data_IF_265292926868
#
_entry.id   IF_265292926868
#
_cell.length_a   1.000
_cell.length_b   1.000
_cell.length_c   1.000
_cell.angle_alpha   90.00
_cell.angle_beta   90.00
_cell.angle_gamma   90.00
#
_symmetry.space_group_name_H-M   'P 1'
#
loop_
_entity.id
_entity.type
_entity.pdbx_description
1 polymer ?
#
# COMPACT_ATOMS: atom_id res chain seq x y z
N UNK A 1 -20.47 27.65 19.83
CA UNK A 1 -19.50 26.86 19.32
C UNK A 1 -18.87 25.67 19.71
N UNK A 2 -19.51 24.78 19.30
CA UNK A 2 -19.59 23.26 19.68
C UNK A 2 -18.11 22.79 18.95
N UNK A 3 -17.03 22.58 20.42
CA UNK A 3 -16.13 21.63 20.04
C UNK A 3 -16.33 20.23 19.27
N UNK A 4 -16.40 19.78 17.90
CA UNK A 4 -16.49 18.62 17.30
C UNK A 4 -15.18 17.77 18.35
N UNK A 5 -15.72 16.72 18.53
CA UNK A 5 -14.78 15.35 19.63
C UNK A 5 -13.54 15.43 18.60
N UNK A 6 -12.34 15.61 19.09
CA UNK A 6 -11.19 15.14 18.99
C UNK A 6 -11.34 14.03 18.86
N UNK A 7 -11.77 12.86 17.57
CA UNK A 7 -11.05 11.27 17.82
C UNK A 7 -9.80 11.22 18.29
N UNK A 8 -9.73 10.15 19.18
CA UNK A 8 -8.73 9.90 19.74
C UNK A 8 -7.52 9.16 18.82
N UNK A 9 -6.77 9.73 18.45
CA UNK A 9 -5.79 9.02 17.57
C UNK A 9 -5.09 7.94 17.84
N UNK A 10 -5.42 6.43 17.27
CA UNK A 10 -4.94 5.58 18.32
C UNK A 10 -4.31 5.06 17.18
N UNK A 11 -2.81 4.95 17.14
CA UNK A 11 -2.09 4.64 15.71
C UNK A 11 -0.54 6.07 16.25
N UNK A 12 0.03 5.73 15.48
CA UNK A 12 1.42 6.34 16.02
C UNK A 12 1.60 7.29 15.04
N UNK A 13 1.81 8.26 16.07
CA UNK A 13 2.50 9.82 15.27
C UNK A 13 3.35 10.01 14.41
N UNK A 14 3.17 10.64 13.37
CA UNK A 14 4.05 10.37 12.58
C UNK A 14 4.38 11.86 12.26
N UNK A 15 5.80 11.73 13.07
CA UNK A 15 6.95 13.07 13.43
C UNK A 15 7.27 13.70 11.89
N UNK A 16 7.54 13.10 10.71
CA UNK A 16 7.94 13.63 9.52
C UNK A 16 7.47 12.29 8.95
N UNK A 17 7.01 12.80 7.56
CA UNK A 17 6.94 12.63 5.96
C UNK A 17 7.54 13.36 4.61
N UNK A 18 7.84 12.67 4.16
CA UNK A 18 8.76 13.53 3.00
C UNK A 18 8.74 12.88 1.92
N UNK A 19 8.26 13.10 0.44
CA UNK A 19 8.72 12.34 -0.96
C UNK A 19 10.20 12.58 -1.32
N UNK A 20 11.01 11.28 -1.56
CA UNK A 20 12.40 11.28 -1.25
C UNK A 20 13.10 11.28 -3.02
N UNK A 21 11.97 10.44 -3.59
CA UNK A 21 11.92 10.66 -5.39
C UNK A 21 11.25 9.08 -5.74
N UNK A 22 10.68 9.94 -7.77
CA UNK A 22 10.12 8.65 -8.20
C UNK A 22 11.28 8.33 -9.04
N UNK A 23 11.53 6.94 -9.38
CA UNK A 23 12.50 5.96 -10.28
C UNK A 23 11.52 5.52 -11.34
N UNK A 24 12.31 5.86 -12.41
CA UNK A 24 11.34 4.78 -13.53
C UNK A 24 11.94 2.63 -13.37
N UNK A 25 13.34 2.75 -12.78
CA UNK A 25 13.43 1.88 -12.76
C UNK A 25 14.05 0.97 -11.38
N UNK A 26 14.31 -0.34 -10.86
CA UNK A 26 14.74 -0.53 -9.44
C UNK A 26 16.10 -0.27 -9.33
N UNK A 27 17.07 -0.50 -10.10
CA UNK A 27 18.56 0.29 -9.90
C UNK A 27 19.19 1.77 -9.83
N UNK A 28 17.64 2.23 -10.13
CA UNK A 28 17.56 3.66 -10.07
C UNK A 28 17.02 4.21 -8.06
N UNK A 29 16.64 3.35 -7.34
CA UNK A 29 16.65 3.17 -6.10
C UNK A 29 17.35 3.68 -5.05
N UNK A 30 16.97 4.35 -3.91
CA UNK A 30 18.20 4.60 -2.90
C UNK A 30 18.66 3.07 -2.52
N UNK A 31 19.72 3.46 -1.75
CA UNK A 31 20.47 2.06 -0.86
C UNK A 31 19.55 1.41 -0.13
N UNK A 32 19.06 0.28 0.30
CA UNK A 32 17.86 -0.60 0.75
C UNK A 32 18.47 -0.48 2.68
N UNK A 33 18.63 0.18 2.74
CA UNK A 33 18.66 1.04 4.66
C UNK A 33 17.97 0.98 5.36
N UNK A 34 16.70 1.63 5.08
CA UNK A 34 15.29 0.78 5.29
C UNK A 34 14.40 -0.17 5.21
N UNK A 35 14.01 -0.38 6.22
CA UNK A 35 12.67 -1.15 5.58
C UNK A 35 11.67 -0.50 5.25
N UNK A 36 11.10 -1.18 3.59
CA UNK A 36 10.13 -0.78 2.48
C UNK A 36 8.86 -1.52 2.62
N UNK A 37 7.87 -0.74 2.68
CA UNK A 37 6.70 -0.87 2.62
C UNK A 37 5.67 -0.53 1.40
N UNK A 38 6.03 -1.19 0.48
CA UNK A 38 4.95 -1.03 -1.03
C UNK A 38 3.45 -1.30 -0.72
N UNK A 39 2.68 -0.26 -1.86
CA UNK A 39 1.42 0.03 -1.53
C UNK A 39 1.72 -0.31 -3.51
N UNK A 40 0.60 -1.38 -3.88
CA UNK A 40 -0.23 -1.48 -5.06
C UNK A 40 -1.37 -1.93 -5.14
N UNK A 41 -2.16 -1.45 -6.23
CA UNK A 41 -3.19 -1.52 -6.34
C UNK A 41 -3.79 -0.99 -8.08
N UNK A 42 -4.96 -0.90 -8.21
CA UNK A 42 -5.85 -0.50 -9.55
C UNK A 42 -5.55 0.99 -9.32
N UNK A 43 -5.62 1.75 -10.17
CA UNK A 43 -5.96 2.90 -10.80
C UNK A 43 -7.32 3.45 -10.17
N UNK A 44 -7.00 4.51 -9.01
CA UNK A 44 -8.23 5.06 -8.23
C UNK A 44 -8.75 4.26 -7.48
N UNK A 45 -8.51 2.50 -6.79
CA UNK A 45 -8.28 2.59 -5.88
C UNK A 45 -8.77 2.78 -4.43
N UNK A 46 -8.02 3.95 -4.21
CA UNK A 46 -7.83 5.00 -2.64
C UNK A 46 -6.23 5.18 -2.27
N UNK A 47 -5.36 4.29 -3.18
CA UNK A 47 -3.59 4.39 -3.03
C UNK A 47 -3.40 5.51 -2.53
N UNK A 48 -3.40 6.74 -2.99
CA UNK A 48 -2.76 7.82 -2.53
C UNK A 48 -4.01 8.30 -1.62
N UNK A 49 -4.80 8.41 -1.35
CA UNK A 49 -6.06 8.68 0.13
C UNK A 49 -5.07 8.13 1.26
N UNK A 50 -4.77 6.73 1.17
CA UNK A 50 -4.32 5.87 2.25
C UNK A 50 -3.17 6.48 2.57
N UNK A 51 -1.86 6.58 1.40
CA UNK A 51 -0.64 6.81 1.95
C UNK A 51 -0.76 8.16 2.75
N UNK A 52 -1.53 9.12 2.24
CA UNK A 52 -1.85 10.33 2.81
C UNK A 52 -2.54 10.27 4.17
N UNK A 53 -3.17 9.16 4.33
CA UNK A 53 -3.82 9.20 5.65
C UNK A 53 -2.75 8.50 6.96
N UNK A 54 -2.03 7.67 6.45
CA UNK A 54 -0.97 7.04 7.07
C UNK A 54 -0.06 8.05 7.08
N UNK A 55 0.36 8.27 6.24
CA UNK A 55 1.64 9.71 6.96
C UNK A 55 1.17 10.65 7.21
N UNK A 56 -0.25 10.94 7.59
CA UNK A 56 -0.83 12.19 8.01
C UNK A 56 -0.12 13.47 7.84
N UNK A 57 -0.48 13.52 6.06
CA UNK A 57 0.13 14.25 5.29
C UNK A 57 -0.86 14.56 3.88
N UNK A 58 -1.74 15.91 4.37
CA UNK A 58 -2.63 16.20 2.90
C UNK A 58 -1.79 16.00 1.52
N UNK A 59 -1.95 15.44 0.80
CA UNK A 59 -1.50 15.91 -0.89
C UNK A 59 -0.05 15.46 -0.85
N UNK A 60 0.66 15.04 -0.17
CA UNK A 60 1.59 14.52 -0.24
C UNK A 60 1.88 13.37 -1.39
N UNK A 61 1.32 12.40 -1.25
CA UNK A 61 0.72 11.26 -2.42
C UNK A 61 0.14 11.90 -3.21
N UNK A 62 0.35 12.11 -4.88
CA UNK A 62 -0.27 13.44 -5.43
C UNK A 62 -1.73 12.18 -5.66
N UNK A 63 -3.38 12.56 -5.32
CA UNK A 63 -4.82 12.25 -5.75
C UNK A 63 -4.31 12.39 -7.05
N UNK A 64 -4.37 11.90 -8.67
CA UNK A 64 -4.01 11.65 -9.59
C UNK A 64 -5.64 11.52 -10.00
N UNK A 65 -6.57 12.62 -10.58
CA UNK A 65 -7.63 12.41 -11.26
C UNK A 65 -7.38 11.63 -12.64
N UNK A 66 -5.97 11.92 -13.16
CA UNK A 66 -5.55 11.70 -14.58
C UNK A 66 -5.25 10.37 -14.36
N UNK A 67 -5.78 9.29 -15.05
CA UNK A 67 -4.96 8.45 -15.24
C UNK A 67 -3.91 7.61 -15.92
N UNK A 68 -2.80 6.61 -15.67
CA UNK A 68 -1.44 6.90 -15.93
C UNK A 68 -0.50 7.64 -15.34
N UNK A 69 -0.42 8.84 -14.35
CA UNK A 69 0.42 9.86 -14.02
C UNK A 69 1.46 9.21 -13.42
N UNK A 70 1.29 7.87 -12.76
CA UNK A 70 2.59 7.54 -12.11
C UNK A 70 2.89 6.12 -13.01
N UNK A 71 3.93 6.56 -13.20
CA UNK A 71 4.51 6.12 -14.35
C UNK A 71 6.12 5.92 -13.48
N UNK A 72 6.13 5.82 -12.51
CA UNK A 72 7.15 5.50 -11.70
C UNK A 72 7.05 4.73 -10.13
N UNK A 73 8.75 4.23 -9.39
CA UNK A 73 8.10 3.77 -8.03
C UNK A 73 8.10 4.93 -7.07
N UNK A 74 7.44 5.50 -6.50
CA UNK A 74 7.56 6.86 -5.97
C UNK A 74 7.68 6.30 -4.31
N UNK A 75 9.10 6.61 -3.82
CA UNK A 75 9.12 6.57 -2.24
C UNK A 75 9.13 7.58 -1.40
N UNK A 76 8.59 7.49 -0.23
CA UNK A 76 8.23 7.91 0.38
C UNK A 76 9.02 7.90 2.11
N UNK A 77 9.66 8.60 2.78
CA UNK A 77 10.38 9.02 3.74
C UNK A 77 9.40 8.78 5.01
N UNK A 78 9.29 7.99 5.71
CA UNK A 78 8.43 8.19 7.01
C UNK A 78 8.69 7.84 8.10
N UNK A 79 8.70 9.25 9.47
CA UNK A 79 9.76 9.02 10.58
C UNK A 79 8.48 8.99 11.91
N UNK A 80 8.48 7.91 12.57
CA UNK A 80 8.16 7.97 13.89
C UNK A 80 8.52 8.29 15.17
N UNK A 81 9.98 8.30 14.75
CA UNK A 81 10.84 8.34 15.96
C UNK A 81 12.40 8.40 15.14
N UNK A 82 13.49 8.48 16.15
CA UNK A 82 14.63 8.14 15.55
C UNK A 82 14.76 6.88 14.68
N UNK A 83 14.92 5.65 15.61
CA UNK A 83 14.53 4.57 15.62
C UNK A 83 13.93 4.03 14.42
N UNK A 84 12.44 4.36 14.34
CA UNK A 84 11.29 3.79 13.36
C UNK A 84 11.24 4.79 12.75
N UNK A 85 11.93 4.55 11.68
CA UNK A 85 11.83 5.11 9.83
C UNK A 85 11.51 4.00 8.96
N UNK A 86 10.73 4.18 7.89
CA UNK A 86 10.33 3.18 6.87
C UNK A 86 10.57 4.32 5.81
N UNK A 87 10.14 3.67 4.32
CA UNK A 87 9.90 4.29 3.09
C UNK A 87 9.14 3.50 2.30
N UNK A 88 8.11 4.31 2.77
CA UNK A 88 6.78 3.76 1.63
C UNK A 88 6.78 3.97 0.43
N UNK A 89 6.38 2.67 -0.31
CA UNK A 89 6.41 2.72 -1.97
C UNK A 89 5.24 2.85 -2.38
N UNK A 90 5.17 3.44 -3.34
CA UNK A 90 4.11 3.52 -3.98
C UNK A 90 4.26 2.97 -5.44
N UNK A 91 3.70 2.31 -5.82
CA UNK A 91 4.14 1.26 -7.42
C UNK A 91 2.91 1.71 -7.85
N UNK A 92 3.26 2.04 -9.25
CA UNK A 92 2.06 2.21 -10.41
C UNK A 92 1.29 1.54 -10.19
N UNK A 93 -0.42 2.54 -10.43
CA UNK A 93 -1.43 1.76 -10.29
C UNK A 93 -1.59 0.89 -12.19
N UNK A 94 -1.84 -0.68 -11.78
CA UNK A 94 -2.27 -1.32 -12.96
C UNK A 94 -3.53 -1.23 -13.33
N UNK A 95 -4.27 -2.03 -14.22
CA UNK A 95 -5.72 -2.38 -14.67
C UNK A 95 -6.33 -0.89 -15.99
N UNK A 96 -5.21 -0.39 -15.98
CA UNK A 96 -5.64 1.03 -17.16
C UNK A 96 -5.82 0.29 -18.38
N UNK A 97 -7.06 1.17 -18.81
CA UNK A 97 -7.15 0.31 -20.72
C UNK A 97 -6.18 1.21 -21.61
N UNK A 98 -6.10 2.85 -21.20
CA UNK A 98 -5.54 3.52 -22.07
C UNK A 98 -4.07 3.62 -22.35
N UNK A 99 -3.16 3.02 -21.85
CA UNK A 99 -1.43 2.54 -21.95
C UNK A 99 -1.18 1.92 -23.09
N UNK A 100 -0.53 2.09 -23.61
CA UNK A 100 0.23 0.99 -25.00
C UNK A 100 0.18 -0.09 -24.49
N UNK A 101 0.21 -1.62 -25.09
CA UNK A 101 0.84 -2.48 -24.31
C UNK A 101 2.28 -2.79 -24.70
N UNK A 102 3.07 -1.75 -24.74
CA UNK A 102 4.33 -1.88 -24.39
C UNK A 102 4.94 -1.09 -23.38
N UNK A 103 3.60 -0.58 -22.87
CA UNK A 103 4.11 0.62 -21.97
C UNK A 103 3.50 -0.74 -20.30
N UNK A 104 2.53 -1.15 -20.41
CA UNK A 104 2.01 -2.04 -19.71
C UNK A 104 2.80 -3.38 -19.17
N UNK A 105 3.94 -3.86 -20.61
CA UNK A 105 4.70 -4.89 -20.10
C UNK A 105 5.90 -4.18 -19.47
N UNK A 106 6.49 -3.06 -19.68
CA UNK A 106 7.34 -2.45 -19.07
C UNK A 106 7.09 -2.07 -17.49
N UNK A 107 5.56 -1.49 -17.51
CA UNK A 107 5.24 -1.09 -16.11
C UNK A 107 5.96 -3.26 -14.71
N UNK A 108 4.78 -3.96 -15.91
CA UNK A 108 5.20 -5.27 -15.42
C UNK A 108 6.18 -5.73 -14.65
N UNK A 109 7.15 -5.37 -15.93
CA UNK A 109 8.78 -6.03 -15.44
C UNK A 109 9.28 -5.45 -14.67
N UNK A 110 9.17 -3.93 -14.19
CA UNK A 110 9.85 -3.18 -13.53
C UNK A 110 9.07 -3.19 -12.03
N UNK A 111 7.58 -3.38 -11.81
CA UNK A 111 7.39 -4.20 -10.65
C UNK A 111 7.28 -5.35 -10.11
N UNK A 112 7.52 -6.43 -11.34
CA UNK A 112 8.20 -7.55 -10.85
C UNK A 112 9.41 -7.61 -10.01
N UNK A 113 10.35 -6.69 -11.07
CA UNK A 113 11.63 -6.80 -10.41
C UNK A 113 12.16 -6.16 -9.34
N UNK A 114 10.98 -5.19 -9.06
CA UNK A 114 11.37 -4.84 -7.62
C UNK A 114 10.39 -6.04 -6.29
N UNK A 115 9.18 -6.18 -6.99
CA UNK A 115 8.80 -7.10 -6.05
C UNK A 115 9.49 -8.55 -5.58
N UNK A 116 10.42 -8.93 -6.50
CA UNK A 116 11.42 -9.92 -6.51
C UNK A 116 12.35 -10.05 -5.80
N UNK A 117 12.88 -8.88 -5.93
CA UNK A 117 14.39 -8.41 -5.92
C UNK A 117 15.03 -7.61 -4.78
N UNK A 118 13.52 -6.69 -4.46
CA UNK A 118 14.40 -5.95 -3.43
C UNK A 118 14.33 -6.37 -1.82
N UNK A 119 15.60 -6.51 -1.40
CA UNK A 119 15.92 -7.12 0.22
C UNK A 119 15.41 -6.23 1.10
N UNK A 120 14.75 -4.97 1.32
CA UNK A 120 14.14 -3.70 1.91
C UNK A 120 12.83 -4.07 1.99
N UNK A 121 12.09 -4.89 1.33
CA UNK A 121 10.68 -4.60 0.93
C UNK A 121 10.20 -6.23 1.99
N UNK A 122 9.54 -5.80 3.24
CA UNK A 122 9.21 -6.92 4.14
C UNK A 122 7.86 -6.31 4.23
N UNK A 123 7.09 -5.77 3.14
CA UNK A 123 5.49 -5.76 2.87
C UNK A 123 5.14 -5.32 2.09
N UNK A 124 4.20 -5.83 1.60
CA UNK A 124 2.89 -5.70 0.26
C UNK A 124 2.00 -5.36 0.57
N UNK A 125 0.75 -4.09 0.39
CA UNK A 125 -0.25 -4.21 0.48
C UNK A 125 -1.08 -3.82 -0.63
N UNK A 126 -1.79 -4.73 -0.91
CA UNK A 126 -2.41 -4.99 -2.23
C UNK A 126 -3.80 -3.94 -2.02
N UNK A 127 -4.62 -2.88 -2.64
CA UNK A 127 -5.50 -2.58 -2.51
C UNK A 127 -6.38 -2.87 -3.67
N UNK A 128 -8.25 -3.24 -2.66
CA UNK A 128 -8.86 -3.48 -3.51
C UNK A 128 -10.07 -2.78 -3.07
N UNK A 129 -10.92 -2.02 -3.77
CA UNK A 129 -12.00 -1.79 -3.66
C UNK A 129 -13.44 -2.49 -3.97
N UNK A 130 -13.34 -2.11 -2.19
CA UNK A 130 -14.44 -3.06 -1.48
C UNK A 130 -15.85 -3.09 -1.73
N UNK A 131 -16.27 -2.29 -2.90
CA UNK A 131 -17.46 -2.58 -3.80
C UNK A 131 -16.94 -3.36 -5.01
N UNK A 132 -15.91 -3.23 -5.69
CA UNK A 132 -16.08 -4.09 -6.56
C UNK A 132 -15.35 -5.57 -6.09
N UNK A 133 -14.67 -5.82 -4.52
CA UNK A 133 -13.97 -7.20 -4.58
C UNK A 133 -12.44 -7.21 -5.87
N UNK A 134 -12.46 -8.10 -5.30
CA UNK A 134 -10.66 -8.92 -6.04
C UNK A 134 -10.91 -9.15 -7.47
N UNK A 135 -10.25 -8.78 -8.11
CA UNK A 135 -10.15 -8.66 -9.62
C UNK A 135 -8.93 -9.58 -10.22
N UNK A 136 -9.10 -10.24 -11.44
CA UNK A 136 -8.26 -10.98 -11.91
C UNK A 136 -6.70 -10.42 -11.95
N UNK A 137 -6.36 -9.06 -12.24
CA UNK A 137 -5.04 -8.95 -12.33
C UNK A 137 -4.52 -8.33 -10.58
N UNK A 138 -5.29 -8.53 -9.40
CA UNK A 138 -5.31 -8.81 -8.46
C UNK A 138 -5.09 -9.98 -7.53
N UNK A 139 -5.18 -10.71 -8.13
CA UNK A 139 -4.89 -12.13 -8.25
C UNK A 139 -3.47 -12.91 -8.53
N UNK A 140 -3.42 -12.25 -9.74
CA UNK A 140 -2.25 -12.53 -10.45
C UNK A 140 -0.83 -12.06 -9.67
N UNK A 141 -1.41 -10.85 -9.16
CA UNK A 141 0.26 -10.03 -8.11
C UNK A 141 0.05 -10.93 -7.27
N UNK A 142 -1.22 -11.65 -6.34
CA UNK A 142 -0.49 -12.40 -5.23
C UNK A 142 -0.34 -13.92 -5.45
N UNK A 143 -0.15 -14.57 -6.68
CA UNK A 143 0.01 -15.46 -6.84
C UNK A 143 1.83 -15.39 -7.49
N UNK A 144 1.56 -13.75 -7.95
CA UNK A 144 3.28 -13.80 -8.14
C UNK A 144 4.26 -14.19 -6.91
N UNK A 145 3.61 -12.72 -6.09
CA UNK A 145 4.46 -12.98 -4.51
C UNK A 145 4.19 -13.58 -4.00
N UNK A 146 3.21 -15.22 -4.22
CA UNK A 146 3.11 -16.22 -3.45
C UNK A 146 4.64 -17.10 -4.08
N UNK A 147 4.80 -17.26 -5.27
CA UNK A 147 5.73 -18.17 -6.55
C UNK A 147 7.05 -17.30 -6.05
N UNK A 148 7.14 -15.94 -5.79
CA UNK A 148 8.54 -15.40 -5.89
C UNK A 148 9.14 -15.15 -4.27
N UNK A 149 7.90 -14.90 -3.46
CA UNK A 149 8.74 -14.82 -2.19
C UNK A 149 8.42 -15.56 -0.84
N UNK A 150 9.66 -15.97 0.03
CA UNK A 150 8.81 -16.48 1.13
C UNK A 150 8.32 -15.69 1.71
N UNK A 151 7.42 -16.30 2.48
CA UNK A 151 6.05 -15.18 3.66
C UNK A 151 6.67 -14.37 4.62
N UNK A 152 8.40 -15.38 5.09
CA UNK A 152 9.32 -14.96 6.29
C UNK A 152 9.68 -14.00 5.70
N UNK A 153 9.83 -13.27 4.53
CA UNK A 153 10.84 -12.11 3.63
C UNK A 153 9.62 -11.46 3.59
N UNK A 154 8.91 -11.27 2.89
CA UNK A 154 7.91 -10.34 2.46
C UNK A 154 6.25 -11.00 2.80
N UNK A 155 5.91 -9.92 4.05
CA UNK A 155 4.29 -10.17 4.55
C UNK A 155 3.22 -9.18 3.26
N UNK A 156 2.42 -10.30 2.67
CA UNK A 156 1.53 -9.82 2.15
C UNK A 156 -0.11 -9.46 2.64
N UNK A 157 -0.48 -8.61 2.25
CA UNK A 157 -1.86 -8.13 2.77
C UNK A 157 -2.77 -7.47 2.27
N UNK A 158 -3.84 -7.55 1.49
CA UNK A 158 -4.62 -6.84 1.09
C UNK A 158 -5.59 -5.83 2.00
N UNK A 159 -5.98 -4.86 1.35
CA UNK A 159 -6.89 -3.33 1.59
C UNK A 159 -7.76 -3.39 0.97
N UNK A 160 -8.75 -3.98 2.04
CA UNK A 160 -10.31 -3.21 1.26
C UNK A 160 -10.75 -2.03 1.24
N UNK A 161 -10.43 -1.23 0.50
CA UNK A 161 -10.61 0.29 0.61
C UNK A 161 -12.18 0.83 0.48
N UNK A 162 -12.27 2.00 0.81
CA UNK A 162 -13.62 2.92 0.62
C UNK A 162 -15.08 2.06 1.59
N UNK A 163 -14.64 1.34 2.62
CA UNK A 163 -15.55 0.99 3.41
C UNK A 163 -16.94 1.66 3.62
N UNK A 164 -16.47 3.36 3.56
CA UNK A 164 -17.29 4.10 3.95
C UNK A 164 -18.30 3.93 2.98
N UNK A 165 -18.09 3.69 1.56
CA UNK A 165 -19.11 3.94 0.02
C UNK A 165 -20.12 2.23 0.41
N UNK A 166 -19.87 1.67 1.09
CA UNK A 166 -20.60 0.49 1.59
C UNK A 166 -21.20 1.06 2.65
N UNK A 167 -22.92 0.01 3.03
CA UNK A 167 -23.66 -0.17 3.93
C UNK A 167 -23.02 -0.89 5.20
N UNK A 168 -23.34 -0.33 6.10
CA UNK A 168 -22.68 -0.69 7.51
C UNK A 168 -22.69 -2.58 7.92
N UNK A 169 -23.96 -2.74 7.00
CA UNK A 169 -24.26 -4.13 7.58
C UNK A 169 -23.28 -4.73 6.23
N UNK A 170 -23.10 -4.53 5.00
CA UNK A 170 -22.49 -5.15 3.98
C UNK A 170 -21.15 -5.01 4.22
N UNK A 171 -20.67 -4.44 4.85
CA UNK A 171 -19.12 -4.14 5.19
C UNK A 171 -18.30 -5.20 5.42
N UNK A 172 -18.50 -5.91 6.52
CA UNK A 172 -17.91 -7.44 7.19
C UNK A 172 -18.19 -8.23 5.87
N UNK A 173 -19.44 -8.67 5.91
CA UNK A 173 -19.99 -9.77 4.25
C UNK A 173 -18.66 -9.14 2.80
N UNK A 174 -18.83 -7.99 2.51
CA UNK A 174 -17.81 -7.56 1.36
C UNK A 174 -16.29 -8.01 1.84
N UNK A 175 -15.70 -7.59 2.66
CA UNK A 175 -14.39 -7.76 3.52
C UNK A 175 -14.16 -9.43 3.46
N UNK A 176 -14.91 -10.05 4.10
CA UNK A 176 -14.60 -11.57 4.02
C UNK A 176 -14.79 -12.42 2.67
N UNK A 177 -15.65 -11.69 1.85
CA UNK A 177 -15.90 -12.19 0.21
C UNK A 177 -14.12 -11.53 -0.07
N UNK A 178 -13.53 -10.76 -0.05
CA UNK A 178 -12.08 -10.48 -0.37
C UNK A 178 -11.09 -11.61 -0.22
N UNK A 179 -11.11 -11.85 1.78
CA UNK A 179 -10.51 -12.66 2.04
C UNK A 179 -10.61 -14.02 1.54
N UNK A 180 -11.91 -14.76 1.22
CA UNK A 180 -11.68 -15.80 0.73
C UNK A 180 -11.18 -16.14 -0.48
N UNK A 181 -11.48 -15.09 -1.04
CA UNK A 181 -10.42 -15.05 -2.64
C UNK A 181 -9.27 -14.88 -2.63
N UNK A 182 -8.64 -13.92 -1.76
CA UNK A 182 -7.19 -13.35 -1.79
C UNK A 182 -6.74 -14.48 -0.95
N UNK A 183 -6.76 -15.10 -0.22
CA UNK A 183 -6.37 -16.59 0.98
C UNK A 183 -5.21 -15.89 1.59
N UNK A 184 -5.22 -14.52 1.99
CA UNK A 184 -4.15 -13.67 2.75
C UNK A 184 -4.96 -12.51 3.66
N UNK A 185 -4.37 -11.89 4.93
CA UNK A 185 -4.89 -11.28 5.54
C UNK A 185 -5.27 -9.86 5.45
N UNK A 186 -6.90 -9.34 5.30
CA UNK A 186 -7.49 -8.43 4.83
C UNK A 186 -8.21 -7.46 5.68
N UNK A 187 -7.65 -6.14 5.26
CA UNK A 187 -7.86 -5.11 6.27
C UNK A 187 -9.01 -4.23 5.55
N UNK A 188 -9.81 -3.75 6.27
CA UNK A 188 -10.79 -3.10 5.73
C UNK A 188 -10.12 -1.65 6.60
N UNK A 189 -10.79 -0.76 5.21
CA UNK A 189 -10.00 0.75 5.30
C UNK A 189 -11.12 1.78 4.69
N UNK A 190 -11.00 2.66 5.40
CA UNK A 190 -11.66 4.04 4.86
C UNK A 190 -10.88 5.54 5.53
N UNK A 191 -10.33 5.87 4.12
CA UNK A 191 -9.63 6.77 4.52
C UNK A 191 -10.38 8.68 5.15
N UNK A 192 -11.61 8.35 4.64
CA UNK A 192 -12.65 9.67 5.22
C UNK A 192 -12.91 9.00 6.73
N UNK A 193 -13.13 8.15 7.32
CA UNK A 193 -13.53 7.60 8.71
C UNK A 193 -12.20 7.26 9.56
N UNK A 194 -11.44 7.25 8.69
CA UNK A 194 -10.04 6.76 10.07
C UNK A 194 -10.00 5.40 10.19
N UNK A 195 -11.28 4.25 9.83
CA UNK A 195 -11.45 2.85 9.69
C UNK A 195 -10.17 1.89 9.30
N UNK A 196 -9.37 1.18 9.88
CA UNK A 196 -8.65 0.46 9.85
C UNK A 196 -7.17 0.94 9.72
N UNK A 197 -7.16 2.38 9.84
CA UNK A 197 -5.59 2.78 10.15
C UNK A 197 -4.61 2.21 10.95
N UNK A 198 -5.34 1.94 12.03
CA UNK A 198 -4.03 1.60 13.56
C UNK A 198 -4.04 0.40 13.38
N UNK A 199 -4.87 -0.94 12.78
CA UNK A 199 -4.45 -2.08 12.19
C UNK A 199 -3.81 -2.51 11.11
N UNK A 200 -3.44 -1.43 10.02
CA UNK A 200 -2.66 -1.66 9.00
C UNK A 200 -0.88 -0.70 10.04
N UNK A 201 -1.01 0.06 10.57
CA UNK A 201 0.51 0.61 11.54
C UNK A 201 0.72 -0.65 12.42
N UNK A 202 -0.18 -1.56 13.05
CA UNK A 202 0.47 -2.65 13.44
C UNK A 202 0.93 -3.67 12.59
N UNK A 203 0.44 -3.94 10.96
CA UNK A 203 0.69 -4.85 10.70
C UNK A 203 2.34 -4.04 9.64
N UNK A 204 2.27 -2.59 9.34
CA UNK A 204 3.70 -2.05 8.92
C UNK A 204 4.79 -2.50 10.20
N UNK A 205 4.47 -1.80 11.13
CA UNK A 205 5.58 -2.03 12.37
C UNK A 205 6.04 -3.65 12.84
N UNK A 206 4.93 -4.49 12.53
CA UNK A 206 5.18 -5.90 12.59
C UNK A 206 6.07 -6.06 11.37
N UNK A 207 6.07 -5.89 11.04
CA UNK A 207 6.50 -6.21 9.09
C UNK A 207 8.00 -5.72 9.58
N UNK A 208 8.31 -4.83 10.03
CA UNK A 208 10.10 -3.84 10.24
C UNK A 208 10.53 -4.95 11.29
N UNK A 209 10.01 -5.40 12.71
CA UNK A 209 10.59 -6.11 13.52
C UNK A 209 11.17 -7.40 13.25
N UNK A 210 10.79 -7.64 12.11
CA UNK A 210 11.60 -8.89 11.74
C UNK A 210 12.70 -9.24 10.79
N UNK A 211 13.24 -7.52 10.96
CA UNK A 211 14.94 -7.20 9.95
C UNK A 211 15.81 -7.39 11.54
N UNK A 212 15.47 -7.42 12.69
CA UNK A 212 16.44 -6.95 13.90
C UNK A 212 17.20 -8.52 15.09
N UNK A 213 15.87 -9.79 13.82
CA UNK A 213 16.43 -11.26 14.75
C UNK A 213 17.18 -11.80 13.66
N UNK A 214 17.60 -10.90 12.44
CA UNK A 214 18.63 -11.62 11.60
C UNK A 214 20.06 -11.30 11.94
N UNK A 215 19.97 -10.32 12.78
CA UNK A 215 21.05 -9.36 12.31
C UNK A 215 22.34 -9.67 13.55
#
# INVERSE_FOLDING_TARGET
>A
MSSAPQKDQIGPKVLEASFVLGVPAVAKMPPPTLTEVAFAGRSNVGKSSLLNTLMQRAGLARTSSTPGCTRALNVFQVKLSEDRQFHFVDLPGYGYAKVSKSEKIAWGAMIEDYLRERPSLKALFLLVDSRRGIEEDDLQLLEFMAATRPKESCRVHVVATKLDKIVRAKQKPAVEAIKIMAKVPVIGFSSETGVGRDELWRRIEKAAQHVDAEA
#
